data_IF_843979422040
#
_entry.id   IF_843979422040
#
_cell.length_a   1.000
_cell.length_b   1.000
_cell.length_c   1.000
_cell.angle_alpha   90.00
_cell.angle_beta   90.00
_cell.angle_gamma   90.00
#
_symmetry.space_group_name_H-M   'P 1'
#
loop_
_entity.id
_entity.type
_entity.pdbx_description
1 polymer ?
#
# COMPACT_ATOMS: atom_id res chain seq x y z
N UNK A 1 17.19 -15.29 9.54
CA UNK A 1 16.24 -15.09 8.92
C UNK A 1 15.86 -14.18 7.92
N UNK A 2 16.13 -13.95 7.10
CA UNK A 2 16.56 -12.78 6.03
C UNK A 2 14.88 -12.12 5.56
N UNK A 3 14.72 -11.02 5.67
CA UNK A 3 13.51 -10.24 5.22
C UNK A 3 13.80 -9.74 4.19
N UNK A 4 13.17 -9.75 2.79
CA UNK A 4 13.22 -8.69 2.00
C UNK A 4 12.98 -7.48 2.18
N UNK A 5 12.62 -6.59 2.04
CA UNK A 5 12.42 -5.18 1.97
C UNK A 5 12.22 -4.22 1.09
N UNK A 6 11.40 -3.58 1.03
CA UNK A 6 10.70 -2.84 -0.13
C UNK A 6 10.15 -1.08 0.19
N UNK A 7 10.73 -0.10 -0.02
CA UNK A 7 10.29 1.09 0.47
C UNK A 7 10.00 1.66 -0.95
N UNK A 8 8.93 2.06 -1.22
CA UNK A 8 8.56 3.45 -2.01
C UNK A 8 8.72 4.90 -1.37
N UNK A 9 9.32 5.13 -1.66
CA UNK A 9 9.71 7.01 -1.25
C UNK A 9 10.19 7.33 -2.05
N UNK A 10 10.35 9.05 -1.53
CA UNK A 10 11.72 9.18 -2.18
C UNK A 10 13.09 9.20 -1.97
N UNK A 11 13.63 8.38 -2.58
CA UNK A 11 15.13 7.97 -2.23
C UNK A 11 16.02 8.51 -1.35
N UNK A 12 16.07 9.85 -2.55
CA UNK A 12 17.19 10.49 -1.47
C UNK A 12 17.46 11.47 -0.64
N UNK A 13 15.73 11.70 0.06
CA UNK A 13 15.57 12.11 1.22
C UNK A 13 15.34 10.88 2.62
N UNK A 14 14.86 9.57 2.14
CA UNK A 14 15.10 8.47 2.92
C UNK A 14 16.15 8.55 3.36
N UNK A 15 17.50 7.82 2.30
CA UNK A 15 18.25 8.17 2.64
C UNK A 15 19.63 9.12 3.38
N UNK A 16 19.42 10.39 3.10
CA UNK A 16 19.95 11.00 3.89
C UNK A 16 19.55 11.30 4.97
N UNK A 17 17.72 10.84 5.52
CA UNK A 17 17.27 10.84 6.53
C UNK A 17 17.75 9.48 7.43
N UNK A 18 17.70 8.38 6.82
CA UNK A 18 18.64 7.37 7.30
C UNK A 18 19.80 7.42 7.71
N UNK A 19 20.58 8.34 7.05
CA UNK A 19 22.13 8.73 7.36
C UNK A 19 21.96 9.56 8.91
N UNK A 20 21.24 10.20 8.69
CA UNK A 20 21.06 11.33 10.25
C UNK A 20 20.90 10.78 11.57
N UNK A 21 20.23 9.65 11.23
CA UNK A 21 19.73 8.39 12.77
C UNK A 21 20.77 7.23 12.44
N UNK A 22 22.14 7.31 11.60
CA UNK A 22 23.00 6.31 11.76
C UNK A 22 22.35 4.97 11.65
N UNK A 23 21.10 4.93 10.11
CA UNK A 23 20.90 3.65 10.20
C UNK A 23 21.74 3.89 8.70
N UNK A 24 22.80 2.48 8.53
CA UNK A 24 23.38 2.83 7.05
C UNK A 24 22.38 1.01 6.45
N UNK A 25 22.46 1.50 4.90
CA UNK A 25 21.65 1.17 4.06
C UNK A 25 22.16 0.51 3.16
N UNK A 26 23.85 0.70 2.40
CA UNK A 26 24.43 0.27 1.31
C UNK A 26 24.31 -0.97 1.43
N UNK A 27 24.88 -1.72 2.49
CA UNK A 27 25.65 -3.19 2.87
C UNK A 27 23.45 -4.18 2.36
N UNK A 28 22.65 -4.02 2.62
CA UNK A 28 21.23 -4.43 2.87
C UNK A 28 20.89 -3.99 1.33
N UNK A 29 21.37 -3.40 0.58
CA UNK A 29 21.24 -2.67 -0.93
C UNK A 29 21.57 -3.30 -1.46
N UNK A 30 23.24 -3.25 -1.15
CA UNK A 30 24.53 -4.27 -2.13
C UNK A 30 24.06 -5.82 -2.27
N UNK A 31 23.38 -6.29 -1.53
CA UNK A 31 23.05 -7.72 -1.12
C UNK A 31 21.68 -7.92 -1.71
N UNK A 32 20.80 -7.00 -2.11
CA UNK A 32 19.33 -6.97 -3.11
C UNK A 32 18.44 -7.16 -1.62
N UNK A 33 18.66 -7.26 -0.45
CA UNK A 33 18.14 -7.11 1.26
C UNK A 33 17.03 -6.12 0.80
N UNK A 34 17.44 -4.96 0.71
CA UNK A 34 16.57 -3.31 0.82
C UNK A 34 16.32 -3.25 -1.02
N UNK A 35 15.20 -2.84 -1.17
CA UNK A 35 15.38 -2.38 -2.76
C UNK A 35 14.60 -0.75 -2.60
N UNK A 36 15.08 0.10 -2.73
CA UNK A 36 14.49 1.09 -2.59
C UNK A 36 13.35 1.59 -4.56
N UNK A 37 12.60 2.09 -3.96
CA UNK A 37 11.82 2.18 -5.64
C UNK A 37 11.26 3.90 -5.18
N UNK A 38 11.64 4.38 -6.58
CA UNK A 38 11.44 5.69 -6.86
C UNK A 38 9.79 5.83 -6.86
N UNK A 39 9.37 6.78 -6.41
CA UNK A 39 7.52 6.79 -6.18
C UNK A 39 6.97 7.59 -7.76
N UNK A 40 7.77 7.46 -8.94
CA UNK A 40 7.83 8.39 -10.19
C UNK A 40 7.14 6.90 -11.15
N UNK A 41 6.94 5.87 -11.04
CA UNK A 41 6.64 4.89 -12.17
C UNK A 41 5.46 3.70 -12.41
N UNK A 42 5.57 3.32 -11.21
CA UNK A 42 5.19 1.68 -11.30
C UNK A 42 3.76 2.00 -11.29
N UNK A 43 3.28 3.18 -10.47
CA UNK A 43 2.08 3.83 -10.33
C UNK A 43 0.81 3.79 -11.08
N UNK A 44 1.16 4.19 -12.31
CA UNK A 44 0.53 5.18 -13.69
C UNK A 44 1.23 4.07 -14.97
N UNK A 45 -0.35 3.45 -15.74
CA UNK A 45 0.19 3.05 -16.91
C UNK A 45 0.00 3.79 -17.54
N UNK A 46 1.04 3.33 -18.50
CA UNK A 46 1.70 4.44 -19.16
C UNK A 46 1.47 5.94 -18.84
N UNK A 47 2.20 6.45 -18.43
CA UNK A 47 2.53 7.23 -17.55
C UNK A 47 1.95 8.35 -17.40
N UNK A 48 0.27 8.03 -17.08
CA UNK A 48 -0.39 9.38 -17.03
C UNK A 48 -1.60 8.47 -15.67
N UNK A 49 -2.15 7.57 -15.87
CA UNK A 49 -3.23 7.99 -14.89
C UNK A 49 -3.05 6.61 -13.98
N UNK A 50 -3.59 6.79 -12.69
CA UNK A 50 -3.65 5.41 -11.34
C UNK A 50 -4.14 3.97 -12.28
N UNK A 51 -3.70 2.94 -12.22
CA UNK A 51 -4.49 1.80 -12.83
C UNK A 51 -4.27 0.77 -11.41
N UNK A 52 -5.25 0.57 -10.73
CA UNK A 52 -5.32 -0.03 -9.75
C UNK A 52 -4.87 -1.74 -9.76
N UNK A 53 -5.35 -2.38 -10.98
CA UNK A 53 -5.13 -4.03 -11.57
C UNK A 53 -3.21 -3.89 -11.87
N UNK A 54 -3.02 -2.65 -12.66
CA UNK A 54 -0.93 -2.48 -12.37
C UNK A 54 -0.49 -2.53 -11.55
N UNK A 55 -0.91 -1.90 -10.22
CA UNK A 55 -0.15 -1.67 -9.24
C UNK A 55 0.08 -2.91 -8.31
N UNK A 56 -1.52 -3.65 -8.42
CA UNK A 56 -1.83 -4.73 -7.70
C UNK A 56 -0.45 -5.67 -8.26
N UNK A 57 -0.49 -6.42 -9.93
CA UNK A 57 -0.07 -6.96 -10.53
C UNK A 57 1.57 -6.96 -9.89
N UNK A 58 2.16 -5.45 -10.01
CA UNK A 58 3.55 -5.18 -9.97
C UNK A 58 3.42 -5.61 -8.57
N UNK A 59 3.15 -5.33 -7.14
CA UNK A 59 3.07 -5.98 -6.00
C UNK A 59 3.08 -7.49 -5.75
N UNK A 60 2.28 -8.21 -6.77
CA UNK A 60 2.15 -9.74 -6.88
C UNK A 60 3.80 -10.27 -7.55
N UNK A 61 4.31 -9.31 -8.68
CA UNK A 61 5.25 -10.52 -9.40
C UNK A 61 6.81 -9.90 -8.18
N UNK A 62 6.83 -8.42 -7.76
CA UNK A 62 7.73 -8.41 -6.85
C UNK A 62 7.82 -9.04 -5.71
N UNK A 63 6.40 -9.45 -4.77
CA UNK A 63 6.40 -10.40 -3.77
C UNK A 63 6.89 -11.80 -4.57
N UNK A 64 6.64 -12.46 -5.90
CA UNK A 64 6.68 -13.81 -6.04
C UNK A 64 8.15 -13.66 -6.53
N UNK A 65 9.06 -12.69 -6.84
CA UNK A 65 10.28 -12.78 -7.21
C UNK A 65 11.27 -12.81 -6.25
N UNK A 66 10.97 -12.11 -5.01
CA UNK A 66 11.59 -12.01 -3.49
C UNK A 66 11.56 -13.31 -3.07
N UNK A 67 10.74 -14.19 -2.89
CA UNK A 67 10.56 -15.83 -2.69
C UNK A 67 11.09 -16.74 -3.55
N UNK A 68 11.21 -16.67 -4.67
CA UNK A 68 11.90 -17.25 -5.54
C UNK A 68 13.36 -17.15 -5.33
N UNK A 69 13.77 -16.03 -4.92
CA UNK A 69 14.82 -15.52 -4.43
C UNK A 69 15.37 -16.36 -3.38
N UNK A 70 14.45 -17.10 -2.59
CA UNK A 70 14.97 -17.66 -0.80
C UNK A 70 14.43 -16.73 -0.03
N UNK A 71 14.11 -15.61 -0.27
CA UNK A 71 13.49 -14.66 1.04
C UNK A 71 12.99 -15.17 1.52
N UNK A 72 12.95 -15.71 3.27
CA UNK A 72 11.49 -15.76 3.95
C UNK A 72 10.37 -15.49 4.61
N UNK A 73 10.70 -13.99 4.36
CA UNK A 73 9.85 -12.78 4.43
C UNK A 73 9.76 -11.72 3.85
N UNK A 74 8.47 -10.32 3.41
CA UNK A 74 8.70 -9.41 2.74
C UNK A 74 8.28 -8.46 3.41
N UNK A 75 8.59 -7.66 3.72
CA UNK A 75 8.14 -6.24 4.50
C UNK A 75 8.30 -4.79 2.71
N UNK A 76 6.94 -4.30 2.94
CA UNK A 76 6.67 -3.55 1.84
C UNK A 76 6.66 -2.11 3.02
N UNK A 77 7.02 -0.88 2.96
CA UNK A 77 6.58 -0.03 2.94
C UNK A 77 6.25 1.47 1.91
N UNK A 78 5.11 1.60 1.96
CA UNK A 78 4.40 2.29 0.68
C UNK A 78 4.34 4.04 1.10
N UNK A 79 4.56 5.32 0.61
CA UNK A 79 4.28 6.28 0.85
C UNK A 79 3.00 6.62 -0.81
N UNK A 80 1.94 6.87 0.46
CA UNK A 80 1.18 7.00 -0.16
C UNK A 80 0.45 8.54 -0.64
N UNK A 81 1.40 9.20 -0.41
CA UNK A 81 1.16 10.90 -0.22
C UNK A 81 0.91 11.46 -2.19
N UNK A 82 1.09 10.74 -3.16
CA UNK A 82 0.77 10.33 -4.33
C UNK A 82 -0.62 10.76 -4.33
N UNK A 83 -1.72 10.22 -3.69
CA UNK A 83 -2.88 10.22 -3.52
C UNK A 83 -3.80 11.89 -3.85
N UNK A 84 -2.60 12.78 -3.10
CA UNK A 84 -3.04 14.12 -3.26
C UNK A 84 -3.22 14.74 -4.18
N UNK A 85 -1.98 13.86 -5.52
CA UNK A 85 -1.86 14.40 -6.52
C UNK A 85 -3.00 14.60 -7.68
N UNK A 86 -4.14 14.15 -7.45
CA UNK A 86 -5.34 14.15 -8.29
C UNK A 86 -4.95 13.06 -9.35
N UNK A 87 -4.72 12.00 -9.12
CA UNK A 87 -4.07 11.01 -10.17
C UNK A 87 -5.14 10.09 -10.44
N UNK A 88 -6.46 9.74 -9.68
CA UNK A 88 -7.12 8.50 -9.25
C UNK A 88 -7.93 9.20 -8.30
N UNK A 89 -8.98 9.14 -8.58
CA UNK A 89 -10.87 9.13 -8.31
C UNK A 89 -10.19 8.13 -6.39
N UNK A 90 -10.73 8.69 -5.40
CA UNK A 90 -11.03 8.06 -4.17
C UNK A 90 -12.11 6.72 -4.66
N UNK A 91 -12.56 6.50 -5.47
CA UNK A 91 -13.06 4.94 -6.17
C UNK A 91 -12.27 3.81 -6.54
N UNK A 92 -11.23 4.80 -7.43
CA UNK A 92 -10.23 3.79 -7.96
C UNK A 92 -8.80 3.77 -6.52
N UNK A 93 -8.96 4.26 -5.44
CA UNK A 93 -7.83 4.27 -4.67
C UNK A 93 -8.70 3.53 -3.58
N UNK A 94 -9.58 2.98 -3.31
CA UNK A 94 -10.63 2.60 -2.49
C UNK A 94 -10.38 1.03 -2.97
N UNK A 95 -10.88 0.33 -4.45
CA UNK A 95 -10.68 -0.51 -5.16
C UNK A 95 -9.48 -1.06 -4.83
N UNK A 96 -8.50 -0.11 -5.11
CA UNK A 96 -6.80 -0.64 -5.18
C UNK A 96 -6.44 -1.30 -3.13
N UNK A 97 -7.21 -0.36 -2.89
CA UNK A 97 -6.70 -0.84 -1.17
C UNK A 97 -7.48 -1.92 -0.85
N UNK A 98 -8.87 -2.08 -1.33
CA UNK A 98 -10.05 -3.44 -1.14
C UNK A 98 -8.96 -4.19 -1.70
N UNK A 99 -8.29 -4.37 -2.73
CA UNK A 99 -7.85 -5.66 -3.62
C UNK A 99 -6.32 -5.93 -2.91
N UNK A 100 -5.73 -4.99 -2.58
CA UNK A 100 -4.24 -5.51 -1.96
C UNK A 100 -4.56 -6.33 -0.68
N UNK A 101 -5.38 -6.55 0.09
CA UNK A 101 -5.24 -7.29 1.21
C UNK A 101 -4.81 -8.25 0.43
N UNK A 102 -6.14 -9.45 -0.54
CA UNK A 102 -5.96 -10.32 -1.20
C UNK A 102 -4.21 -10.47 -1.87
N UNK A 103 -3.53 -9.56 -2.20
CA UNK A 103 -2.04 -9.58 -3.00
C UNK A 103 -1.04 -9.92 -1.74
N UNK A 104 -1.61 -9.45 -0.84
CA UNK A 104 -0.61 -9.13 0.70
C UNK A 104 -0.91 -10.59 1.75
N UNK A 105 -1.75 -11.18 1.28
CA UNK A 105 -2.22 -12.78 1.62
C UNK A 105 -2.12 -13.67 1.04
N UNK A 106 -1.60 -13.58 -0.36
CA UNK A 106 -1.13 -14.49 -1.13
C UNK A 106 -0.03 -15.29 -0.94
N UNK A 107 -0.03 -16.30 -1.00
CA UNK A 107 0.50 -17.73 -1.04
C UNK A 107 1.40 -17.96 0.14
N UNK A 108 0.52 -17.61 1.31
CA UNK A 108 1.09 -17.64 2.74
C UNK A 108 2.25 -17.18 2.95
N UNK A 109 2.69 -16.58 2.45
CA UNK A 109 4.30 -16.33 2.64
C UNK A 109 4.13 -14.66 3.78
N UNK A 110 5.13 -14.89 5.26
CA UNK A 110 4.48 -13.77 5.74
C UNK A 110 5.31 -12.63 5.24
N UNK A 111 3.78 -11.95 4.99
CA UNK A 111 4.29 -10.34 4.53
C UNK A 111 4.05 -9.45 5.67
N UNK A 112 4.53 -8.33 5.27
CA UNK A 112 4.32 -7.28 6.48
C UNK A 112 4.19 -6.13 5.11
N UNK A 113 2.81 -5.49 4.92
CA UNK A 113 2.74 -3.95 4.23
C UNK A 113 2.30 -3.06 5.13
N UNK A 114 3.32 -1.99 5.02
CA UNK A 114 2.71 -0.94 5.79
C UNK A 114 2.49 0.22 4.94
N UNK A 115 1.13 1.18 4.75
CA UNK A 115 1.12 1.86 4.27
C UNK A 115 1.02 3.27 4.35
N UNK A 116 1.36 4.64 4.23
CA UNK A 116 1.76 5.42 4.86
C UNK A 116 1.06 6.90 4.56
N UNK A 117 -0.11 7.23 4.99
CA UNK A 117 -1.15 8.52 4.69
C UNK A 117 -0.72 9.68 5.00
N UNK A 118 -0.50 10.69 4.36
CA UNK A 118 -0.65 12.09 4.95
C UNK A 118 -1.97 12.32 5.45
N UNK A 119 -2.64 12.75 6.50
CA UNK A 119 -3.97 12.36 6.78
C UNK A 119 -4.20 14.68 6.64
N UNK A 120 -3.53 14.99 6.60
CA UNK A 120 -3.37 16.33 6.28
C UNK A 120 -3.83 16.74 4.82
N UNK A 121 -3.50 15.80 3.95
CA UNK A 121 -3.62 16.42 2.62
C UNK A 121 -4.69 15.07 2.00
N UNK A 122 -5.27 14.48 2.97
CA UNK A 122 -6.48 13.64 1.95
C UNK A 122 -7.33 14.29 2.44
N UNK A 123 -8.59 14.02 1.81
CA UNK A 123 -9.94 14.21 2.44
C UNK A 123 -10.53 13.41 3.63
N UNK A 124 -11.32 13.87 4.18
CA UNK A 124 -11.58 13.52 5.74
C UNK A 124 -12.14 12.03 5.47
N UNK A 125 -13.22 12.03 4.44
CA UNK A 125 -14.28 10.75 4.21
C UNK A 125 -13.65 10.02 3.74
N UNK A 126 -12.50 9.93 2.85
CA UNK A 126 -11.37 8.89 2.47
C UNK A 126 -10.69 8.35 3.44
N UNK A 127 -10.08 9.30 4.47
CA UNK A 127 -9.80 8.50 5.64
C UNK A 127 -9.81 7.86 6.58
N UNK A 128 -11.13 8.18 6.69
CA UNK A 128 -12.03 7.11 7.15
C UNK A 128 -12.71 5.70 6.23
N UNK A 129 -12.67 5.79 5.12
CA UNK A 129 -12.94 4.83 4.47
C UNK A 129 -11.02 3.73 4.04
N UNK A 130 -10.50 4.75 4.19
CA UNK A 130 -8.76 3.62 3.75
C UNK A 130 -9.32 2.90 5.34
N UNK A 131 -9.40 3.68 6.48
CA UNK A 131 -9.08 3.11 8.06
C UNK A 131 -9.63 1.84 7.93
N UNK A 132 -11.02 1.71 7.01
CA UNK A 132 -12.07 0.25 7.26
C UNK A 132 -11.01 -0.64 6.66
N UNK A 133 -10.23 -0.73 5.49
CA UNK A 133 -9.58 -1.60 4.88
C UNK A 133 -8.17 -2.19 5.42
N UNK A 134 -8.13 -1.28 6.41
CA UNK A 134 -6.53 -1.86 7.60
C UNK A 134 -6.88 -2.54 8.57
N UNK A 135 -6.17 -3.74 9.26
CA UNK A 135 -6.73 -4.53 10.40
C UNK A 135 -5.80 -3.84 11.51
N UNK A 136 -4.74 -3.17 11.17
CA UNK A 136 -4.26 -2.55 12.14
C UNK A 136 -3.30 -1.17 11.54
N UNK A 137 -3.86 -0.35 12.46
CA UNK A 137 -3.50 0.88 12.20
C UNK A 137 -2.53 1.82 13.30
N UNK A 138 -1.14 2.41 12.48
CA UNK A 138 -0.08 3.30 13.47
C UNK A 138 -0.32 4.65 13.15
N UNK A 139 -1.01 5.38 14.37
CA UNK A 139 -1.01 6.72 14.63
C UNK A 139 -0.08 7.06 15.61
N UNK A 140 1.46 8.25 15.14
CA UNK A 140 2.34 8.41 15.92
C UNK A 140 3.00 7.18 16.44
N UNK A 141 2.72 7.40 17.81
CA UNK A 141 3.56 5.70 18.73
C UNK A 141 2.76 4.59 18.93
N UNK A 142 1.79 4.88 18.39
CA UNK A 142 0.80 4.23 18.88
C UNK A 142 0.02 2.80 17.77
N UNK A 143 0.55 1.66 18.06
CA UNK A 143 -0.45 0.42 17.35
C UNK A 143 -1.38 0.12 17.64
N UNK A 144 -2.82 0.14 17.05
CA UNK A 144 -3.65 -0.43 17.59
C UNK A 144 -4.33 -1.49 16.27
N UNK A 145 -5.46 -2.67 16.64
CA UNK A 145 -6.01 -3.15 16.49
C UNK A 145 -7.37 -2.19 16.15
N UNK A 146 -7.64 -2.44 14.90
CA UNK A 146 -8.78 -1.71 14.30
C UNK A 146 -10.24 -2.45 14.41
N UNK A 147 -11.34 -2.06 15.33
CA UNK A 147 -12.43 -2.52 15.35
C UNK A 147 -13.09 -2.36 14.06
N UNK A 148 -13.12 -1.59 13.37
CA UNK A 148 -13.83 -1.01 11.88
C UNK A 148 -13.36 -2.09 10.91
N UNK A 149 -12.73 -2.63 10.78
CA UNK A 149 -12.07 -3.18 9.82
C UNK A 149 -13.03 -4.22 9.13
N UNK A 150 -12.93 -4.14 7.80
CA UNK A 150 -13.57 -5.34 6.95
C UNK A 150 -12.54 -5.65 6.15
N UNK A 151 -13.06 -7.06 5.54
CA UNK A 151 -12.46 -7.92 5.12
C UNK A 151 -12.02 -7.16 3.40
N UNK A 152 -11.76 -7.81 2.71
CA UNK A 152 -12.07 -7.21 1.08
C UNK A 152 -13.12 -7.63 0.85
N UNK A 153 -13.84 -8.68 1.03
CA UNK A 153 -15.03 -9.02 0.80
C UNK A 153 -16.36 -8.52 1.18
N UNK A 154 -16.28 -8.59 2.76
CA UNK A 154 -17.06 -7.46 3.01
C UNK A 154 -16.95 -6.05 3.04
N UNK A 155 -16.19 -5.21 2.37
CA UNK A 155 -16.10 -4.10 1.73
C UNK A 155 -16.37 -4.07 0.88
N UNK A 156 -16.19 -4.91 -0.32
CA UNK A 156 -16.57 -5.25 -1.97
C UNK A 156 -18.20 -5.06 -1.94
N UNK A 157 -18.95 -6.30 -0.95
CA UNK A 157 -20.51 -6.48 -1.29
C UNK A 157 -21.08 -4.71 0.15
N UNK A 158 -20.61 -4.51 0.52
CA UNK A 158 -21.11 -2.98 1.38
C UNK A 158 -20.99 -1.85 -0.09
N UNK A 159 -20.05 -1.60 -1.16
CA UNK A 159 -20.09 -1.03 -2.35
C UNK A 159 -21.32 -0.86 -2.83
N UNK A 160 -20.75 -2.81 -3.37
CA UNK A 160 -22.28 -2.97 -4.05
C UNK A 160 -23.70 -2.79 -3.39
N UNK A 161 -24.31 -3.14 -2.52
CA UNK A 161 -25.10 -2.48 -1.84
C UNK A 161 -25.48 -1.03 -1.90
N UNK A 162 -24.58 -0.23 -1.37
CA UNK A 162 -24.87 1.48 -1.63
C UNK A 162 -25.02 1.57 -3.00
N UNK A 163 -24.21 1.26 -3.75
CA UNK A 163 -24.59 1.37 -5.62
C UNK A 163 -26.26 1.35 -5.80
N UNK A 164 -26.27 -0.64 -5.42
CA UNK A 164 -28.07 -0.98 -5.81
C UNK A 164 -29.07 0.19 -5.03
N UNK A 165 -28.78 0.95 -4.29
CA UNK A 165 -29.58 1.32 -3.43
C UNK A 165 -29.68 2.63 -3.96
N UNK A 166 -28.59 3.39 -4.50
CA UNK A 166 -28.54 4.69 -5.04
C UNK A 166 -29.46 4.57 -6.89
N UNK A 167 -29.55 3.25 -7.16
CA UNK A 167 -30.12 3.13 -8.43
C UNK A 167 -31.49 3.09 -8.09
N UNK A 168 -31.65 2.52 -7.05
CA UNK A 168 -33.07 2.37 -6.64
C UNK A 168 -34.03 3.74 -6.49
N UNK A 169 -32.95 4.77 -5.82
CA UNK A 169 -33.96 6.16 -5.37
C UNK A 169 -33.82 6.83 -6.10
N UNK A 170 -33.51 6.66 -7.10
CA UNK A 170 -33.11 7.51 -8.68
C UNK A 170 -34.29 7.39 -9.70
N UNK A 171 -35.30 6.59 -9.09
CA UNK A 171 -36.72 6.00 -10.14
C UNK A 171 -37.75 6.74 -8.49
#
# INVERSE_FOLDING_TARGET
QSSFVAVSVQVKELSEELQKVQVYVEGPIESGQLVLLEEREPFLANGKRFDPYFLLSYHQTFIAQALREGWQAVRISIDMSWLAKDIATSEQILKYEAASDAVFTFQNAPIIALMHYDHGKLLPTLVVELLKLHPISVVGKYIKRNPYYLTSEQYMLKILRINREKERGNH
#
